data_IF_882851637245
#
_entry.id   IF_882851637245
#
_cell.length_a   1.000
_cell.length_b   1.000
_cell.length_c   1.000
_cell.angle_alpha   90.00
_cell.angle_beta   90.00
_cell.angle_gamma   90.00
#
_symmetry.space_group_name_H-M   'P 1'
#
loop_
_entity.id
_entity.type
_entity.pdbx_description
1 polymer ?
#
# COMPACT_ATOMS: atom_id res chain seq x y z
N UNK A 1 30.85 2.11 -32.75
CA UNK A 1 30.68 1.61 -31.54
C UNK A 1 28.74 2.11 -30.80
N UNK A 2 27.68 1.76 -31.30
CA UNK A 2 26.34 2.44 -30.68
C UNK A 2 26.60 2.26 -29.84
N UNK A 3 26.45 3.25 -28.72
CA UNK A 3 26.31 3.48 -26.88
C UNK A 3 24.31 3.10 -26.91
N UNK A 4 24.14 2.12 -25.90
CA UNK A 4 22.76 1.76 -25.74
C UNK A 4 21.96 2.34 -25.33
N UNK A 5 21.14 3.02 -25.88
CA UNK A 5 20.30 4.60 -26.10
C UNK A 5 19.44 4.90 -24.28
N UNK A 6 19.29 6.00 -23.96
CA UNK A 6 18.70 6.47 -22.71
C UNK A 6 17.09 5.83 -22.63
N UNK A 7 16.63 4.82 -23.82
CA UNK A 7 15.57 4.58 -23.26
C UNK A 7 15.30 3.29 -22.61
N UNK A 8 16.82 2.39 -22.54
CA UNK A 8 16.61 1.15 -22.21
C UNK A 8 16.33 1.24 -20.50
N UNK A 9 16.73 2.64 -19.81
CA UNK A 9 16.59 2.81 -18.43
C UNK A 9 15.09 3.69 -18.03
N UNK A 10 14.40 4.28 -18.68
CA UNK A 10 13.15 4.59 -18.73
C UNK A 10 12.04 3.75 -19.01
N UNK A 11 12.54 2.52 -20.05
CA UNK A 11 11.95 1.34 -19.73
C UNK A 11 11.82 0.57 -19.13
N UNK A 12 12.89 0.46 -18.29
CA UNK A 12 13.15 -0.45 -17.00
C UNK A 12 12.23 -0.11 -15.82
N UNK A 13 12.01 1.60 -15.60
CA UNK A 13 11.70 1.87 -14.33
C UNK A 13 10.08 2.01 -14.89
N UNK A 14 9.72 2.61 -15.53
CA UNK A 14 8.04 2.14 -16.08
C UNK A 14 7.41 0.47 -15.96
N UNK A 15 8.40 -0.34 -16.60
CA UNK A 15 8.02 -2.15 -16.03
C UNK A 15 8.36 -2.34 -14.80
N UNK A 16 8.73 -1.95 -13.65
CA UNK A 16 8.87 -2.05 -12.50
C UNK A 16 7.21 -1.45 -11.69
N UNK A 17 7.17 -0.22 -12.26
CA UNK A 17 5.66 0.46 -11.61
C UNK A 17 4.31 -0.51 -12.23
N UNK A 18 4.45 -1.65 -13.49
CA UNK A 18 3.69 -1.89 -13.97
C UNK A 18 3.35 -3.04 -13.33
N UNK A 19 4.74 -3.65 -12.74
CA UNK A 19 4.82 -5.52 -12.61
C UNK A 19 3.73 -4.99 -11.13
N UNK A 20 4.02 -4.33 -9.64
CA UNK A 20 2.89 -4.42 -8.94
C UNK A 20 1.57 -4.10 -8.75
N UNK A 21 0.91 -4.23 -9.71
CA UNK A 21 -0.63 -3.79 -10.18
C UNK A 21 -1.31 -5.30 -10.12
N UNK A 22 -0.55 -6.49 -10.68
CA UNK A 22 -0.91 -8.09 -10.60
C UNK A 22 -0.78 -8.80 -9.60
N UNK A 23 -0.36 -8.43 -8.33
CA UNK A 23 0.01 -9.50 -7.65
C UNK A 23 -0.93 -9.67 -6.14
N UNK A 24 -1.62 -9.57 -6.20
CA UNK A 24 -2.71 -9.20 -5.12
C UNK A 24 -3.44 -10.15 -4.97
N UNK A 25 -4.10 -10.38 -6.46
CA UNK A 25 -5.07 -12.02 -6.82
C UNK A 25 -4.64 -13.36 -7.06
N UNK A 26 -3.17 -12.97 -7.09
CA UNK A 26 -3.12 -15.21 -7.14
C UNK A 26 -2.40 -15.49 -6.09
N UNK A 27 -1.84 -14.97 -4.66
CA UNK A 27 -1.70 -16.08 -3.65
C UNK A 27 -2.01 -16.62 -2.73
N UNK A 28 -3.52 -17.07 -3.22
CA UNK A 28 -4.40 -17.62 -2.31
C UNK A 28 -5.06 -19.30 -3.27
N UNK A 29 -4.62 -19.20 -4.97
CA UNK A 29 -4.82 -20.50 -5.16
C UNK A 29 -3.71 -21.31 -5.02
N UNK A 30 -2.61 -21.54 -4.28
CA UNK A 30 -1.91 -22.08 -4.01
C UNK A 30 -2.68 -22.71 -2.50
N UNK A 31 -3.82 -22.85 -2.03
CA UNK A 31 -4.27 -23.43 -0.72
C UNK A 31 -4.59 -25.18 -1.28
N UNK A 32 -4.36 -25.99 -0.92
CA UNK A 32 -4.83 -27.40 -1.09
C UNK A 32 -5.90 -27.64 -0.14
N UNK A 33 -7.06 -28.54 -0.56
CA UNK A 33 -7.85 -28.70 -0.06
C UNK A 33 -7.96 -30.52 0.16
N UNK A 34 -8.81 -30.73 0.82
CA UNK A 34 -8.80 -32.29 0.89
C UNK A 34 -9.09 -33.33 -0.15
N UNK A 35 -9.13 -34.38 -0.37
CA UNK A 35 -9.91 -35.33 -1.38
C UNK A 35 -9.23 -34.85 -2.51
N UNK A 36 -8.55 -34.16 -2.77
CA UNK A 36 -7.77 -33.32 -4.40
C UNK A 36 -8.89 -32.53 -5.01
N UNK A 37 -9.68 -31.87 -4.11
CA UNK A 37 -10.54 -30.43 -4.93
C UNK A 37 -9.64 -29.18 -5.18
N UNK A 38 -9.77 -28.85 -5.97
CA UNK A 38 -9.13 -27.57 -7.01
C UNK A 38 -10.13 -26.64 -7.03
N UNK A 39 -9.77 -25.73 -7.11
CA UNK A 39 -11.09 -24.43 -7.81
C UNK A 39 -9.89 -22.82 -8.68
N UNK A 40 -10.81 -22.69 -9.63
CA UNK A 40 -10.37 -21.63 -10.65
C UNK A 40 -9.75 -20.58 -10.22
N UNK A 41 -10.91 -20.00 -9.24
CA UNK A 41 -10.69 -18.59 -8.88
C UNK A 41 -10.38 -18.66 -7.08
N UNK A 42 -9.67 -17.63 -6.73
CA UNK A 42 -9.66 -17.13 -5.31
C UNK A 42 -9.66 -16.07 -4.72
N UNK A 43 -10.01 -15.54 -3.70
CA UNK A 43 -9.85 -14.29 -3.19
C UNK A 43 -9.75 -14.55 -1.85
N UNK A 44 -8.44 -13.92 -1.39
CA UNK A 44 -8.14 -13.48 -0.01
C UNK A 44 -8.72 -12.44 0.88
N UNK A 45 -9.62 -12.43 1.94
CA UNK A 45 -10.70 -11.36 2.20
C UNK A 45 -9.67 -10.65 2.90
N UNK A 46 -9.62 -9.34 3.03
CA UNK A 46 -8.97 -8.03 3.91
C UNK A 46 -8.83 -8.30 5.38
N UNK A 47 -9.98 -9.06 5.61
CA UNK A 47 -10.09 -9.28 7.45
C UNK A 47 -10.35 -10.87 7.81
N UNK A 48 -10.52 -10.80 8.96
CA UNK A 48 -10.61 -12.15 9.62
C UNK A 48 -9.70 -13.26 9.31
N UNK A 49 -8.49 -13.16 8.60
CA UNK A 49 -7.95 -14.10 8.24
C UNK A 49 -8.44 -15.44 7.11
N UNK A 50 -9.69 -14.79 6.35
CA UNK A 50 -10.86 -15.11 5.64
C UNK A 50 -10.09 -15.26 4.12
N UNK A 51 -10.32 -16.77 3.43
CA UNK A 51 -10.29 -16.56 1.79
C UNK A 51 -11.49 -17.47 0.92
N UNK A 52 -12.23 -17.03 -0.23
CA UNK A 52 -13.00 -17.96 -0.73
C UNK A 52 -12.12 -18.38 -1.73
N UNK A 53 -12.71 -19.69 -1.86
CA UNK A 53 -11.98 -20.03 -3.41
C UNK A 53 -13.36 -20.80 -4.39
N UNK A 54 -13.46 -20.65 -5.16
CA UNK A 54 -14.51 -21.12 -6.48
C UNK A 54 -14.55 -21.54 -7.42
N UNK A 55 -14.80 -22.26 -8.24
CA UNK A 55 -15.25 -22.50 -9.70
C UNK A 55 -16.88 -22.28 -10.00
N UNK A 56 -16.89 -21.34 -10.99
CA UNK A 56 -18.18 -20.79 -11.76
C UNK A 56 -18.53 -22.03 -12.84
N UNK A 57 -19.49 -21.97 -12.88
CA UNK A 57 -20.21 -22.92 -13.69
C UNK A 57 -21.42 -22.04 -14.69
N UNK A 58 -20.72 -21.81 -15.94
CA UNK A 58 -21.91 -20.69 -16.44
C UNK A 58 -23.40 -21.39 -16.66
N UNK A 59 -22.58 -22.85 -17.48
CA UNK A 59 -23.89 -23.76 -18.22
C UNK A 59 -25.35 -23.74 -17.07
N UNK A 60 -24.95 -24.01 -15.68
CA UNK A 60 -26.06 -23.83 -14.58
C UNK A 60 -26.23 -23.06 -13.68
N UNK A 61 -25.52 -21.64 -13.81
CA UNK A 61 -25.29 -20.99 -12.66
C UNK A 61 -25.07 -21.17 -11.40
N UNK A 62 -24.23 -22.30 -11.64
CA UNK A 62 -23.85 -22.69 -9.93
C UNK A 62 -22.50 -22.53 -9.91
N UNK A 63 -21.83 -22.78 -8.67
CA UNK A 63 -20.48 -22.30 -7.82
C UNK A 63 -20.55 -23.24 -6.76
N UNK A 64 -19.02 -24.18 -7.25
CA UNK A 64 -18.26 -25.04 -6.08
C UNK A 64 -17.40 -23.82 -5.37
N UNK A 65 -17.96 -23.82 -4.15
CA UNK A 65 -16.86 -23.01 -3.33
C UNK A 65 -16.66 -23.59 -2.14
N UNK A 66 -15.11 -23.43 -1.61
CA UNK A 66 -14.56 -23.21 -0.60
C UNK A 66 -14.59 -22.21 0.16
N UNK A 67 -15.00 -21.75 1.46
CA UNK A 67 -14.70 -20.70 2.13
C UNK A 67 -14.08 -21.32 3.69
N UNK A 68 -12.80 -20.55 3.85
CA UNK A 68 -11.97 -21.06 5.07
C UNK A 68 -11.25 -19.38 5.69
N UNK A 69 -11.35 -19.97 7.13
CA UNK A 69 -11.11 -19.01 8.26
C UNK A 69 -10.78 -19.26 9.55
N UNK A 70 -9.64 -18.89 9.98
CA UNK A 70 -8.79 -19.17 11.48
C UNK A 70 -9.84 -18.89 12.57
N UNK A 71 -10.44 -19.70 13.41
CA UNK A 71 -10.89 -19.95 14.39
C UNK A 71 -10.38 -20.96 15.29
N UNK A 72 -10.51 -21.23 16.35
CA UNK A 72 -10.61 -22.08 18.00
C UNK A 72 -11.57 -22.85 17.65
N UNK A 73 -11.14 -23.98 18.38
CA UNK A 73 -12.03 -24.96 18.45
C UNK A 73 -13.26 -24.34 19.46
N UNK A 74 -12.72 -23.72 19.91
CA UNK A 74 -13.83 -22.04 21.12
C UNK A 74 -14.99 -21.75 19.96
N UNK A 75 -14.32 -22.06 18.81
CA UNK A 75 -15.28 -20.18 18.07
C UNK A 75 -15.79 -21.13 16.65
N UNK A 76 -16.24 -20.36 15.84
CA UNK A 76 -17.02 -20.57 14.22
C UNK A 76 -17.07 -19.56 14.06
N UNK A 77 -17.33 -19.79 12.31
CA UNK A 77 -16.83 -19.04 10.91
C UNK A 77 -18.22 -19.21 10.27
N UNK A 78 -18.48 -18.29 9.50
CA UNK A 78 -19.44 -18.24 8.63
C UNK A 78 -19.28 -17.10 7.29
N UNK A 79 -19.84 -17.96 6.43
CA UNK A 79 -19.83 -17.07 5.31
C UNK A 79 -21.37 -17.02 4.65
N UNK A 80 -21.58 -15.57 3.80
CA UNK A 80 -23.02 -16.47 2.74
C UNK A 80 -23.06 -15.38 1.81
N UNK A 81 -24.20 -14.97 1.56
CA UNK A 81 -24.95 -13.80 0.32
C UNK A 81 -26.24 -13.16 0.76
N UNK A 82 -26.10 -12.27 0.79
CA UNK A 82 -27.18 -11.21 0.72
C UNK A 82 -27.49 -10.51 -0.58
N UNK A 83 -28.61 -11.37 -0.75
CA UNK A 83 -29.18 -11.10 -2.41
C UNK A 83 -29.75 -9.65 -2.60
N UNK A 84 -30.38 -8.54 -1.18
CA UNK A 84 -30.85 -7.64 -1.47
C UNK A 84 -29.79 -6.34 -1.74
N UNK A 85 -28.79 -6.37 -0.73
CA UNK A 85 -27.85 -5.59 -0.34
C UNK A 85 -26.20 -6.14 0.39
N UNK A 86 -25.31 -5.12 0.82
CA UNK A 86 -24.03 -5.42 1.31
C UNK A 86 -24.69 -5.04 2.71
N UNK A 87 -24.35 -6.15 3.36
CA UNK A 87 -24.43 -5.81 5.09
C UNK A 87 -25.02 -7.50 5.33
N UNK A 88 -24.89 -7.86 6.11
CA UNK A 88 -25.41 -8.93 7.56
C UNK A 88 -27.17 -9.42 6.87
N UNK A 89 -27.83 -7.77 7.90
CA UNK A 89 -29.60 -8.49 7.55
C UNK A 89 -29.54 -8.39 6.37
N UNK A 90 -30.57 -9.49 6.17
CA UNK A 90 -30.85 -10.17 4.94
C UNK A 90 -30.19 -11.35 4.13
N UNK A 91 -29.09 -11.21 4.91
CA UNK A 91 -28.42 -12.27 4.02
C UNK A 91 -28.57 -14.37 4.48
N UNK A 92 -28.60 -15.03 3.56
CA UNK A 92 -28.54 -16.17 3.76
C UNK A 92 -27.07 -16.81 3.90
N UNK A 93 -26.71 -17.97 4.88
CA UNK A 93 -25.36 -17.85 5.27
C UNK A 93 -25.22 -19.49 5.91
N UNK A 94 -23.90 -19.85 5.83
CA UNK A 94 -23.24 -21.07 5.98
C UNK A 94 -23.20 -20.65 7.88
N UNK A 95 -23.05 -21.46 8.66
CA UNK A 95 -21.95 -21.24 9.79
C UNK A 95 -21.59 -22.31 10.17
N UNK A 96 -20.11 -22.66 9.99
CA UNK A 96 -19.26 -23.99 10.76
C UNK A 96 -18.91 -23.56 11.96
N UNK A 97 -19.33 -24.72 13.17
CA UNK A 97 -19.19 -24.92 14.19
C UNK A 97 -18.86 -26.36 14.78
N UNK A 98 -18.01 -25.86 16.09
CA UNK A 98 -18.02 -27.46 16.44
C UNK A 98 -19.19 -27.91 17.62
N UNK A 99 -19.74 -29.03 17.99
CA UNK A 99 -20.05 -29.44 19.55
C UNK A 99 -19.18 -29.32 20.09
N UNK A 100 -19.96 -29.84 21.35
CA UNK A 100 -18.92 -30.30 22.88
C UNK A 100 -17.66 -31.70 22.53
N UNK A 101 -18.42 -32.03 21.45
CA UNK A 101 -17.75 -33.36 21.43
C UNK A 101 -16.21 -33.54 20.30
N UNK A 102 -16.55 -32.19 19.75
CA UNK A 102 -15.26 -31.84 18.83
C UNK A 102 -16.21 -32.00 17.05
N UNK A 103 -17.09 -32.49 17.27
CA UNK A 103 -17.65 -33.01 15.75
C UNK A 103 -18.11 -31.20 15.06
N UNK A 104 -17.38 -31.29 13.99
CA UNK A 104 -17.58 -29.77 13.06
C UNK A 104 -19.10 -29.72 12.09
N UNK A 105 -19.85 -29.34 12.48
CA UNK A 105 -21.35 -29.35 11.47
C UNK A 105 -21.01 -27.94 11.09
N UNK A 106 -23.06 -27.60 10.16
CA UNK A 106 -22.76 -26.48 8.60
C UNK A 106 -23.65 -26.42 9.47
N UNK A 107 -24.11 -25.42 10.14
CA UNK A 107 -25.69 -24.84 10.15
C UNK A 107 -26.05 -23.85 9.26
N UNK A 108 -26.77 -23.61 8.06
CA UNK A 108 -27.54 -23.19 7.30
C UNK A 108 -28.78 -22.37 8.06
N UNK A 109 -28.94 -20.73 7.59
CA UNK A 109 -30.00 -20.26 8.11
C UNK A 109 -29.82 -18.77 7.43
N UNK A 110 -31.16 -17.90 7.67
CA UNK A 110 -31.21 -16.63 7.38
C UNK A 110 -31.07 -15.68 8.37
N UNK A 111 -30.22 -14.33 7.84
CA UNK A 111 -30.38 -13.77 9.54
C UNK A 111 -30.80 -11.94 8.74
N UNK A 112 -32.33 -12.40 9.27
CA UNK A 112 -33.22 -11.43 8.68
C UNK A 112 -32.73 -10.07 9.67
N UNK A 113 -32.14 -9.94 10.48
CA UNK A 113 -31.58 -8.70 11.13
C UNK A 113 -30.49 -9.02 11.99
N UNK A 114 -29.62 -7.79 12.66
CA UNK A 114 -28.41 -7.59 13.13
C UNK A 114 -28.16 -8.54 14.27
N UNK A 115 -29.50 -8.79 15.07
CA UNK A 115 -29.65 -9.58 16.16
C UNK A 115 -30.30 -11.34 15.93
N UNK A 116 -30.14 -11.64 14.71
CA UNK A 116 -31.19 -13.28 14.24
C UNK A 116 -31.42 -14.35 15.55
N UNK A 117 -32.09 -14.95 15.52
CA UNK A 117 -31.87 -16.53 16.20
C UNK A 117 -31.60 -17.20 15.20
N UNK A 118 -30.70 -17.89 15.66
CA UNK A 118 -29.98 -19.19 14.77
C UNK A 118 -30.61 -20.48 14.46
N UNK A 119 -31.62 -20.49 13.48
CA UNK A 119 -32.63 -21.51 13.63
C UNK A 119 -32.08 -22.55 12.18
N UNK A 120 -31.50 -23.78 11.90
CA UNK A 120 -31.86 -24.03 10.41
C UNK A 120 -32.87 -24.15 9.82
N UNK A 121 -32.61 -23.54 8.63
CA UNK A 121 -33.72 -22.81 7.36
C UNK A 121 -32.44 -23.07 5.88
N UNK A 122 -33.96 -23.23 5.28
CA UNK A 122 -33.62 -23.52 3.53
C UNK A 122 -33.25 -21.89 3.03
N UNK A 123 -32.26 -21.65 2.21
CA UNK A 123 -31.40 -20.27 1.99
C UNK A 123 -32.58 -19.84 1.15
N UNK A 124 -32.35 -18.25 0.86
CA UNK A 124 -32.73 -17.52 -0.39
C UNK A 124 -32.01 -18.21 -1.65
N UNK A 125 -31.45 -18.75 -1.82
CA UNK A 125 -30.34 -19.50 -2.64
C UNK A 125 -30.61 -20.83 -2.85
N UNK A 126 -30.49 -21.51 -4.44
CA UNK A 126 -30.37 -23.26 -4.37
C UNK A 126 -29.04 -23.35 -3.87
N UNK A 127 -28.81 -24.65 -2.81
CA UNK A 127 -27.88 -25.41 -2.03
C UNK A 127 -27.85 -26.96 -3.10
N UNK A 128 -27.56 -27.14 -4.42
CA UNK A 128 -27.77 -28.12 -5.29
C UNK A 128 -26.96 -29.82 -4.41
N UNK A 129 -25.53 -29.52 -3.78
CA UNK A 129 -25.17 -29.93 -2.81
C UNK A 129 -24.89 -29.68 -1.53
N UNK A 130 -25.08 -30.31 -0.48
CA UNK A 130 -25.52 -30.16 0.74
C UNK A 130 -23.64 -29.48 1.28
N UNK A 131 -23.75 -28.60 2.07
CA UNK A 131 -22.41 -28.07 2.85
C UNK A 131 -21.92 -29.31 3.48
N UNK A 132 -20.47 -29.46 3.48
CA UNK A 132 -19.49 -29.82 4.09
C UNK A 132 -18.62 -28.84 5.06
N UNK A 133 -17.99 -29.67 6.18
CA UNK A 133 -16.95 -29.18 6.82
C UNK A 133 -16.34 -29.73 7.12
N UNK A 134 -14.57 -29.05 7.22
CA UNK A 134 -13.41 -29.45 7.50
C UNK A 134 -12.76 -28.56 9.07
N UNK A 135 -12.18 -29.37 9.71
CA UNK A 135 -11.69 -28.28 10.79
C UNK A 135 -9.78 -28.78 10.78
N UNK A 136 -9.29 -27.97 10.22
CA UNK A 136 -7.67 -28.71 10.00
C UNK A 136 -6.87 -27.06 10.94
N UNK A 137 -5.33 -27.60 11.24
CA UNK A 137 -4.59 -26.54 11.57
C UNK A 137 -5.28 -25.26 11.93
N UNK A 138 -6.21 -25.07 13.12
CA UNK A 138 -6.82 -23.85 13.49
C UNK A 138 -7.82 -23.10 12.46
N UNK A 139 -8.43 -23.58 11.15
CA UNK A 139 -9.31 -23.19 10.70
C UNK A 139 -10.37 -24.10 10.16
N UNK A 140 -11.27 -23.46 9.93
CA UNK A 140 -12.44 -23.92 9.43
C UNK A 140 -12.58 -23.61 7.71
N UNK A 141 -13.02 -25.25 7.13
CA UNK A 141 -13.53 -24.86 5.72
C UNK A 141 -14.44 -25.25 5.15
N UNK A 142 -15.41 -24.17 4.76
CA UNK A 142 -17.03 -24.70 4.56
C UNK A 142 -16.76 -25.31 2.79
N UNK A 143 -17.07 -25.99 2.72
CA UNK A 143 -17.52 -26.61 0.99
C UNK A 143 -18.89 -26.40 0.67
N UNK A 144 -19.34 -25.94 -0.61
CA UNK A 144 -20.79 -25.98 -0.85
C UNK A 144 -20.77 -25.87 -1.96
N UNK A 145 -22.09 -26.10 -2.78
CA UNK A 145 -22.43 -26.09 -4.19
C UNK A 145 -23.32 -25.41 -4.29
N UNK A 146 -23.59 -23.67 -4.77
CA UNK A 146 -24.69 -22.70 -4.68
C UNK A 146 -25.12 -22.17 -5.77
N UNK A 147 -26.57 -22.31 -6.76
CA UNK A 147 -27.30 -21.36 -7.38
C UNK A 147 -26.88 -19.91 -7.06
N UNK A 148 -26.05 -19.09 -8.34
CA UNK A 148 -25.62 -17.80 -7.68
C UNK A 148 -27.50 -16.95 -7.71
N UNK A 149 -27.62 -16.27 -6.66
CA UNK A 149 -29.26 -15.73 -6.40
C UNK A 149 -29.20 -14.37 -7.66
N UNK A 150 -30.52 -14.37 -8.11
CA UNK A 150 -30.91 -12.95 -9.05
C UNK A 150 -29.82 -13.17 -10.25
N UNK A 151 -29.75 -14.29 -11.10
CA UNK A 151 -29.05 -14.38 -12.45
C UNK A 151 -27.93 -13.63 -12.82
N UNK A 152 -27.26 -13.14 -11.29
CA UNK A 152 -25.71 -12.59 -11.70
C UNK A 152 -25.08 -13.23 -11.21
N UNK A 153 -23.92 -12.97 -11.88
CA UNK A 153 -22.80 -13.40 -11.13
C UNK A 153 -21.86 -12.40 -10.23
N UNK A 154 -22.17 -11.32 -9.74
CA UNK A 154 -22.22 -10.33 -8.68
C UNK A 154 -22.92 -10.47 -7.66
N UNK A 155 -22.55 -10.45 -6.49
CA UNK A 155 -23.11 -10.89 -5.38
C UNK A 155 -22.76 -10.35 -3.90
N UNK A 156 -23.61 -10.11 -3.04
CA UNK A 156 -22.88 -9.44 -1.98
C UNK A 156 -22.63 -10.38 -1.02
N UNK A 157 -21.11 -10.70 -0.87
CA UNK A 157 -20.73 -11.41 0.20
C UNK A 157 -20.56 -10.87 1.38
N UNK A 158 -20.85 -11.90 2.90
CA UNK A 158 -20.70 -11.55 4.07
C UNK A 158 -19.67 -12.78 4.40
N UNK A 159 -18.97 -12.08 5.72
CA UNK A 159 -17.94 -13.51 6.37
C UNK A 159 -18.02 -12.88 7.84
N UNK A 160 -17.97 -13.86 8.39
CA UNK A 160 -17.77 -13.40 9.97
C UNK A 160 -17.14 -14.63 10.85
N UNK A 161 -16.15 -14.57 11.86
CA UNK A 161 -15.77 -15.34 12.88
C UNK A 161 -16.18 -14.69 14.63
N UNK A 162 -16.45 -15.96 15.18
CA UNK A 162 -17.18 -15.33 16.66
C UNK A 162 -16.71 -16.44 17.71
N UNK A 163 -17.22 -16.16 18.92
CA UNK A 163 -16.74 -17.33 19.74
C UNK A 163 -18.14 -18.43 19.77
N UNK A 164 -17.88 -19.13 20.20
CA UNK A 164 -18.62 -20.24 20.91
C UNK A 164 -18.49 -20.18 22.43
N UNK A 165 -19.85 -20.64 23.46
CA UNK A 165 -20.24 -20.36 24.82
C UNK A 165 -21.31 -21.53 24.68
N UNK A 166 -20.54 -22.76 25.72
CA UNK A 166 -21.39 -24.11 26.14
C UNK A 166 -21.97 -25.12 24.82
N UNK A 167 -20.85 -24.33 23.46
CA UNK A 167 -20.96 -25.65 22.21
C UNK A 167 -22.43 -24.45 21.65
N UNK A 168 -22.69 -23.28 22.03
CA UNK A 168 -23.73 -22.41 21.17
C UNK A 168 -22.59 -21.08 20.65
N UNK A 169 -23.04 -20.57 19.21
CA UNK A 169 -22.67 -19.97 18.60
C UNK A 169 -23.22 -18.56 19.30
N UNK A 170 -22.18 -17.56 19.84
CA UNK A 170 -22.25 -16.36 20.30
C UNK A 170 -22.34 -15.35 19.15
N UNK A 171 -22.55 -14.02 19.57
CA UNK A 171 -22.67 -13.07 18.58
C UNK A 171 -20.93 -12.49 17.89
N UNK A 172 -20.58 -12.41 17.42
CA UNK A 172 -19.21 -12.28 16.82
C UNK A 172 -18.81 -10.30 17.37
N UNK A 173 -17.68 -10.25 17.91
CA UNK A 173 -17.50 -8.78 17.76
C UNK A 173 -17.93 -7.53 16.60
N UNK A 174 -17.85 -6.57 17.79
CA UNK A 174 -17.96 -5.54 16.77
C UNK A 174 -16.75 -4.67 16.22
N UNK A 175 -15.48 -5.13 15.97
CA UNK A 175 -14.26 -4.98 15.86
C UNK A 175 -14.10 -4.03 14.91
N UNK A 176 -13.24 -3.35 14.13
CA UNK A 176 -13.12 -3.05 12.98
C UNK A 176 -13.09 -3.95 11.98
N UNK A 177 -12.34 -4.85 12.16
CA UNK A 177 -12.50 -6.23 11.04
C UNK A 177 -13.79 -7.09 10.92
N UNK A 178 -14.24 -7.49 12.11
CA UNK A 178 -15.62 -7.64 11.81
C UNK A 178 -16.62 -6.82 10.99
N UNK A 179 -16.79 -5.37 11.10
CA UNK A 179 -17.38 -4.45 10.57
C UNK A 179 -17.19 -3.98 8.82
N UNK A 180 -15.83 -4.56 8.76
CA UNK A 180 -15.35 -4.69 7.46
C UNK A 180 -15.71 -5.76 6.89
N UNK A 181 -16.35 -6.78 6.92
CA UNK A 181 -16.00 -7.80 6.59
C UNK A 181 -17.61 -8.22 5.55
N UNK A 182 -17.59 -7.55 5.08
CA UNK A 182 -18.15 -7.48 3.54
C UNK A 182 -17.68 -7.22 2.74
N UNK A 183 -18.17 -7.28 1.17
CA UNK A 183 -17.76 -7.21 -0.09
C UNK A 183 -18.98 -7.98 -0.99
N UNK A 184 -18.90 -7.05 -2.97
CA UNK A 184 -19.36 -7.19 -3.88
C UNK A 184 -18.46 -8.46 -4.33
N UNK A 185 -18.85 -9.52 -4.96
CA UNK A 185 -17.72 -10.19 -5.85
C UNK A 185 -18.33 -10.64 -7.06
N UNK A 186 -17.65 -10.49 -7.54
CA UNK A 186 -18.53 -11.04 -9.04
C UNK A 186 -17.08 -12.55 -9.69
N UNK A 187 -18.10 -13.92 -9.60
CA UNK A 187 -17.99 -15.00 -9.20
C UNK A 187 -17.35 -15.17 -10.79
N UNK A 188 -17.71 -14.42 -12.19
CA UNK A 188 -17.20 -14.96 -12.97
C UNK A 188 -15.93 -14.27 -13.24
N UNK A 189 -15.56 -12.94 -13.05
CA UNK A 189 -14.34 -11.95 -13.07
C UNK A 189 -12.87 -12.14 -12.12
N UNK A 190 -13.70 -12.69 -10.85
CA UNK A 190 -13.04 -12.44 -9.57
C UNK A 190 -12.61 -11.13 -9.34
N UNK A 191 -13.26 -10.03 -9.65
CA UNK A 191 -13.03 -8.59 -9.82
C UNK A 191 -14.30 -8.55 -7.68
N UNK A 192 -14.00 -8.12 -7.03
CA UNK A 192 -14.59 -7.58 -5.48
C UNK A 192 -14.63 -6.19 -5.20
N UNK A 193 -15.50 -5.54 -4.65
CA UNK A 193 -15.39 -4.60 -4.55
C UNK A 193 -16.48 -4.42 -3.24
N UNK A 194 -15.60 -3.68 -2.15
CA UNK A 194 -15.80 -3.57 -0.67
C UNK A 194 -15.10 -2.63 0.11
N UNK A 195 -15.95 -1.85 1.47
CA UNK A 195 -15.36 -0.84 2.19
C UNK A 195 -14.22 -1.34 2.44
N UNK A 196 -13.90 -2.52 2.69
CA UNK A 196 -12.13 -2.88 2.73
C UNK A 196 -11.72 -2.78 1.89
N UNK A 197 -11.84 -3.77 0.60
CA UNK A 197 -11.09 -3.39 -0.71
C UNK A 197 -10.81 -1.81 -1.23
N UNK A 198 -11.43 -1.06 -1.17
CA UNK A 198 -11.51 0.87 -1.74
C UNK A 198 -10.35 1.44 -0.60
N UNK A 199 -10.39 1.25 0.72
CA UNK A 199 -9.83 1.48 1.91
C UNK A 199 -8.21 1.06 1.34
N UNK A 200 -8.74 -0.10 1.65
CA UNK A 200 -7.01 -0.95 1.44
C UNK A 200 -5.92 -0.31 -0.24
N UNK A 201 -6.84 -0.15 -1.30
CA UNK A 201 -6.55 0.12 -2.78
C UNK A 201 -6.25 1.73 -2.23
N UNK A 202 -6.77 2.82 -1.67
CA UNK A 202 -6.57 3.77 -1.29
C UNK A 202 -5.08 3.79 -0.31
N UNK A 203 -5.33 3.24 0.83
CA UNK A 203 -3.89 3.12 1.50
C UNK A 203 -2.73 2.36 0.83
N UNK A 204 -3.30 1.36 -0.17
CA UNK A 204 -1.77 1.08 -1.21
C UNK A 204 -1.21 2.40 -1.81
N UNK A 205 -2.52 3.07 -2.90
CA UNK A 205 -2.15 4.63 -3.50
C UNK A 205 -1.09 5.50 -2.66
N UNK A 206 -2.05 5.62 -1.34
CA UNK A 206 -1.08 6.96 -0.81
C UNK A 206 0.36 6.17 -0.20
N UNK A 207 0.62 4.92 0.03
CA UNK A 207 1.92 3.97 -0.07
C UNK A 207 3.05 4.80 -0.78
N UNK A 208 2.18 4.35 -2.13
CA UNK A 208 3.03 4.32 -3.20
C UNK A 208 3.62 5.57 -3.79
N UNK A 209 2.46 6.78 -3.64
CA UNK A 209 2.83 7.91 -4.23
C UNK A 209 3.80 8.76 -3.04
N UNK A 210 3.44 8.36 -1.82
CA UNK A 210 4.48 9.35 -0.92
C UNK A 210 6.00 8.51 -0.95
N UNK A 211 6.19 7.32 -1.20
CA UNK A 211 7.45 6.80 -1.46
C UNK A 211 7.95 7.05 -2.60
N UNK A 212 7.34 7.59 -3.72
CA UNK A 212 8.05 7.84 -5.27
C UNK A 212 7.82 9.44 -5.01
N UNK A 213 7.39 9.72 -4.22
CA UNK A 213 7.32 11.49 -4.56
C UNK A 213 8.44 11.76 -3.03
N UNK A 214 8.46 11.34 -2.03
CA UNK A 214 9.61 11.69 -1.15
C UNK A 214 10.65 11.01 -0.81
N UNK A 215 10.22 9.13 -1.19
CA UNK A 215 11.65 8.73 -0.92
C UNK A 215 12.06 8.23 -2.03
N UNK A 216 12.06 8.87 -3.29
CA UNK A 216 12.67 8.87 -4.49
C UNK A 216 12.57 10.01 -5.33
N UNK A 217 12.00 11.11 -5.32
CA UNK A 217 12.27 12.50 -6.39
C UNK A 217 12.90 13.27 -5.63
N UNK A 218 12.43 13.19 -4.18
CA UNK A 218 12.92 15.03 -3.41
C UNK A 218 14.68 14.14 -3.72
N UNK A 219 14.82 13.04 -2.86
CA UNK A 219 16.34 12.66 -2.69
C UNK A 219 17.47 12.66 -3.98
N UNK A 220 16.53 12.12 -4.92
CA UNK A 220 17.28 12.58 -6.41
C UNK A 220 17.25 13.52 -7.01
N UNK A 221 16.58 14.70 -6.58
CA UNK A 221 16.97 16.03 -7.05
C UNK A 221 17.84 16.71 -5.93
N UNK A 222 17.53 16.06 -5.00
CA UNK A 222 19.24 16.50 -4.70
C UNK A 222 20.75 16.25 -4.72
N UNK A 223 20.72 15.05 -5.14
CA UNK A 223 21.64 14.42 -5.14
C UNK A 223 22.26 15.37 -6.63
N UNK A 224 21.63 15.21 -7.30
CA UNK A 224 21.25 15.91 -8.88
C UNK A 224 22.38 17.58 -8.42
N UNK A 225 21.27 17.95 -7.77
CA UNK A 225 21.96 19.69 -7.56
C UNK A 225 23.51 19.56 -6.80
N UNK A 226 23.57 18.60 -6.00
CA UNK A 226 24.78 18.14 -5.08
C UNK A 226 26.05 18.02 -5.55
N UNK A 227 25.58 17.35 -7.05
CA UNK A 227 26.76 16.70 -7.66
C UNK A 227 27.07 17.51 -9.22
N UNK A 228 25.99 17.32 -9.98
CA UNK A 228 25.93 17.62 -11.31
C UNK A 228 26.27 19.28 -10.93
N UNK A 229 26.20 19.95 -10.70
CA UNK A 229 26.42 21.84 -10.23
C UNK A 229 28.47 21.66 -10.37
N UNK A 230 29.17 20.72 -9.87
CA UNK A 230 30.69 20.89 -9.94
C UNK A 230 30.79 21.08 -11.12
N UNK A 231 30.44 20.23 -12.45
CA UNK A 231 30.49 20.04 -13.73
C UNK A 231 30.31 21.45 -14.72
N UNK A 232 31.00 22.26 -15.07
CA UNK A 232 30.83 23.76 -16.26
C UNK A 232 29.48 22.96 -17.17
N UNK A 233 29.60 21.77 -17.59
CA UNK A 233 29.10 21.65 -18.54
C UNK A 233 27.81 21.35 -18.60
N UNK A 234 27.00 21.21 -17.13
CA UNK A 234 25.91 20.49 -16.57
C UNK A 234 25.04 21.83 -16.42
N UNK A 235 25.68 23.15 -16.46
CA UNK A 235 25.18 24.38 -16.15
C UNK A 235 24.49 24.59 -17.05
N UNK A 236 23.21 25.44 -17.51
CA UNK A 236 22.32 25.52 -16.62
C UNK A 236 21.52 23.81 -15.75
N UNK A 237 21.77 22.97 -16.60
CA UNK A 237 20.46 21.70 -16.52
C UNK A 237 20.16 21.22 -15.67
N UNK A 238 21.57 21.34 -14.56
CA UNK A 238 21.58 20.34 -13.03
C UNK A 238 20.62 21.10 -12.32
N UNK A 239 20.10 22.21 -12.55
CA UNK A 239 19.04 23.59 -11.97
C UNK A 239 17.69 22.87 -12.34
N UNK A 240 17.92 23.15 -13.79
CA UNK A 240 16.30 22.52 -14.22
C UNK A 240 16.38 21.30 -13.45
N UNK A 241 17.16 20.04 -13.43
CA UNK A 241 16.33 18.91 -13.65
C UNK A 241 16.11 18.77 -11.83
N UNK A 242 17.06 19.50 -11.30
CA UNK A 242 16.69 19.73 -9.34
C UNK A 242 15.12 20.36 -9.39
N UNK A 243 15.09 21.25 -10.34
CA UNK A 243 13.27 21.48 -9.70
C UNK A 243 12.45 20.93 -10.53
N UNK A 244 12.58 19.99 -11.19
CA UNK A 244 11.88 19.64 -12.15
C UNK A 244 11.74 17.99 -10.75
N UNK A 245 12.69 17.30 -10.52
CA UNK A 245 12.21 16.54 -9.21
C UNK A 245 11.42 17.20 -8.19
N UNK A 246 11.78 18.37 -7.27
CA UNK A 246 11.48 18.75 -6.86
C UNK A 246 10.08 19.47 -6.56
N UNK A 247 9.60 19.80 -7.50
CA UNK A 247 8.25 20.11 -8.08
C UNK A 247 7.19 19.02 -7.89
N UNK A 248 7.98 17.82 -9.00
CA UNK A 248 7.07 16.74 -9.17
C UNK A 248 7.06 16.01 -7.62
N UNK A 249 8.41 16.05 -7.44
CA UNK A 249 8.22 15.42 -5.71
C UNK A 249 7.05 15.69 -4.75
N UNK A 250 7.03 17.44 -4.60
CA UNK A 250 6.09 18.08 -4.05
C UNK A 250 4.80 18.01 -4.71
N UNK A 251 4.36 17.70 -5.78
CA UNK A 251 3.11 17.97 -5.81
C UNK A 251 2.36 16.24 -5.83
N UNK A 252 3.50 15.72 -6.11
CA UNK A 252 2.57 14.13 -5.58
C UNK A 252 2.89 13.95 -4.45
N UNK A 253 3.57 14.16 -3.50
CA UNK A 253 3.55 14.36 -2.09
C UNK A 253 2.32 15.10 -1.72
N UNK A 254 1.37 16.33 -1.95
CA UNK A 254 0.93 16.92 -1.38
C UNK A 254 -0.58 15.96 -1.48
N UNK A 255 -0.72 15.33 -2.90
CA UNK A 255 -1.80 14.25 -3.30
C UNK A 255 -2.19 13.06 -2.33
N UNK A 256 -0.34 12.77 -1.86
CA UNK A 256 0.04 11.35 -1.52
C UNK A 256 -0.71 11.86 0.14
N UNK A 257 -0.25 13.24 0.70
CA UNK A 257 -0.77 13.94 1.93
C UNK A 257 -2.35 14.18 2.53
N UNK A 258 -2.55 14.28 1.28
CA UNK A 258 -3.98 14.81 1.24
C UNK A 258 -4.82 13.72 1.89
N UNK A 259 -4.73 12.44 0.67
CA UNK A 259 -5.31 11.19 1.19
C UNK A 259 -4.99 10.36 1.94
N UNK A 260 -4.22 10.76 2.73
CA UNK A 260 -3.93 10.09 3.78
C UNK A 260 -4.50 10.94 5.04
N UNK A 261 -4.73 12.37 4.86
CA UNK A 261 -5.84 12.72 5.89
C UNK A 261 -7.29 12.37 5.67
N UNK A 262 -7.76 12.01 4.31
CA UNK A 262 -8.94 11.61 4.14
C UNK A 262 -8.73 9.99 5.02
N UNK A 263 -7.56 9.18 4.64
CA UNK A 263 -7.80 8.00 5.48
C UNK A 263 -8.10 8.15 6.81
N UNK A 264 -7.55 9.25 7.43
CA UNK A 264 -7.32 9.40 8.75
C UNK A 264 -9.19 9.61 9.32
N UNK A 265 -9.39 10.67 8.34
CA UNK A 265 -11.27 10.74 8.65
C UNK A 265 -11.93 9.81 8.62
N UNK A 266 -11.89 8.48 7.87
CA UNK A 266 -12.21 7.45 7.81
C UNK A 266 -12.26 6.62 8.53
N UNK A 267 -11.11 6.80 9.86
CA UNK A 267 -10.74 6.07 10.46
C UNK A 267 -11.00 6.08 12.07
N UNK A 268 -12.36 6.57 12.27
CA UNK A 268 -12.93 6.11 13.28
C UNK A 268 -12.16 5.84 14.75
N UNK A 269 -11.66 6.26 15.50
CA UNK A 269 -10.79 5.48 16.72
C UNK A 269 -9.79 4.92 16.70
N UNK A 270 -8.55 5.00 15.53
CA UNK A 270 -7.95 4.80 15.51
C UNK A 270 -6.77 5.67 14.65
N UNK A 271 -6.04 6.20 15.60
CA UNK A 271 -4.90 7.41 14.97
C UNK A 271 -3.17 6.81 15.36
N UNK A 272 -2.81 7.07 13.89
CA UNK A 272 -1.37 6.66 14.18
C UNK A 272 -0.67 7.70 14.49
N UNK A 273 -0.90 8.67 15.73
CA UNK A 273 -0.13 9.42 15.80
C UNK A 273 1.41 10.07 15.59
N UNK A 274 2.35 8.74 15.55
CA UNK A 274 3.80 9.19 15.24
C UNK A 274 4.21 9.59 13.43
N UNK A 275 2.89 8.70 12.80
CA UNK A 275 3.25 8.95 11.12
C UNK A 275 2.78 9.90 10.97
N UNK A 276 1.60 10.38 11.27
CA UNK A 276 0.57 11.70 10.96
C UNK A 276 1.39 13.14 11.59
N UNK A 277 1.61 12.98 12.67
CA UNK A 277 2.67 14.29 13.34
C UNK A 277 3.83 14.06 12.16
N UNK A 278 4.84 13.52 11.94
CA UNK A 278 5.92 13.35 10.95
C UNK A 278 5.07 13.65 9.90
N UNK A 279 4.32 12.82 9.06
CA UNK A 279 3.65 13.61 7.84
C UNK A 279 3.50 14.79 7.30
N UNK A 280 2.57 15.59 8.68
CA UNK A 280 2.31 17.14 9.26
C UNK A 280 4.08 18.34 8.82
N UNK A 281 4.54 17.42 9.42
CA UNK A 281 5.77 18.23 9.74
C UNK A 281 6.79 18.33 8.05
N UNK A 282 6.64 17.21 7.52
CA UNK A 282 7.35 17.15 6.07
C UNK A 282 6.43 17.80 5.09
N UNK A 283 5.44 17.65 5.22
CA UNK A 283 4.57 19.13 4.43
C UNK A 283 4.79 20.14 5.11
N UNK A 284 5.05 20.47 6.36
CA UNK A 284 5.02 22.22 6.29
C UNK A 284 6.66 22.68 5.84
N UNK A 285 7.37 21.77 6.14
CA UNK A 285 9.28 22.05 5.97
C UNK A 285 9.13 21.36 4.57
N UNK A 286 8.24 20.88 3.41
CA UNK A 286 8.57 21.16 2.02
C UNK A 286 7.75 22.16 1.52
N UNK A 287 6.64 22.64 1.91
CA UNK A 287 6.49 23.86 1.62
C UNK A 287 7.30 25.27 1.53
N UNK A 288 7.89 25.43 3.16
CA UNK A 288 8.65 26.23 3.36
C UNK A 288 9.87 26.13 1.97
N UNK A 289 10.03 24.56 1.76
CA UNK A 289 11.30 24.84 0.69
C UNK A 289 11.02 24.77 -1.00
N UNK A 290 9.74 25.07 -0.74
CA UNK A 290 9.12 25.39 -2.07
C UNK A 290 9.31 26.95 -2.22
N UNK A 291 8.68 27.75 -1.14
CA UNK A 291 8.92 29.20 -1.15
C UNK A 291 10.45 29.77 -1.18
N UNK A 292 11.34 28.31 -0.93
CA UNK A 292 12.92 29.08 -0.83
C UNK A 292 13.16 29.26 -2.70
N UNK A 293 12.57 28.93 -3.85
CA UNK A 293 12.36 29.48 -5.06
C UNK A 293 12.25 31.10 -5.30
N UNK A 294 11.01 31.21 -4.32
CA UNK A 294 10.78 32.78 -4.72
C UNK A 294 11.42 33.67 -3.87
N UNK A 295 11.67 33.43 -2.80
CA UNK A 295 13.32 33.87 -2.16
C UNK A 295 14.31 33.83 -2.09
N UNK A 296 14.52 33.36 -3.41
CA UNK A 296 16.23 33.09 -3.71
C UNK A 296 17.18 34.91 -4.00
N UNK A 297 17.90 34.79 -3.13
CA UNK A 297 18.56 35.82 -3.21
C UNK A 297 19.70 36.30 -4.62
N UNK A 298 20.28 36.87 -4.87
CA UNK A 298 21.12 37.26 -6.31
C UNK A 298 22.44 36.38 -5.33
N UNK A 299 23.13 36.19 -6.05
CA UNK A 299 24.33 35.51 -5.94
C UNK A 299 25.64 36.23 -5.09
N UNK A 300 25.29 37.57 -5.47
CA UNK A 300 26.62 38.94 -4.52
C UNK A 300 25.98 39.31 -3.47
N UNK A 301 24.35 38.67 -3.21
CA UNK A 301 23.05 39.07 -1.82
C UNK A 301 23.75 38.77 -1.04
N UNK A 302 24.51 39.39 0.60
CA UNK A 302 24.43 38.80 1.81
C UNK A 302 23.46 37.84 2.28
N UNK A 303 22.21 38.11 1.88
CA UNK A 303 21.21 36.93 2.78
C UNK A 303 21.50 35.79 1.38
N UNK A 304 22.47 35.24 0.45
CA UNK A 304 22.52 34.39 -0.05
C UNK A 304 22.89 33.27 0.73
N UNK A 305 24.03 33.83 1.89
CA UNK A 305 24.69 32.92 3.00
C UNK A 305 23.21 32.21 3.56
N UNK A 306 22.66 33.42 4.11
CA UNK A 306 21.29 32.75 5.33
C UNK A 306 20.48 31.78 4.32
N UNK A 307 20.16 32.00 3.08
CA UNK A 307 19.17 31.29 2.46
C UNK A 307 20.29 29.84 2.07
N UNK A 308 20.91 29.87 1.90
CA UNK A 308 21.96 28.65 1.27
C UNK A 308 21.64 27.72 2.70
N UNK A 309 22.21 28.01 4.47
CA UNK A 309 21.72 27.54 5.53
C UNK A 309 20.67 26.59 5.47
N UNK A 310 19.48 27.54 5.30
CA UNK A 310 18.01 27.12 5.61
C UNK A 310 17.39 26.59 4.41
N UNK A 311 17.89 26.83 3.00
CA UNK A 311 17.40 25.64 2.03
C UNK A 311 18.53 24.84 1.99
N UNK A 312 19.41 24.02 2.39
CA UNK A 312 20.45 23.15 2.81
C UNK A 312 19.88 22.03 3.99
N UNK A 313 19.58 22.74 5.16
CA UNK A 313 18.97 22.26 6.65
C UNK A 313 17.75 22.12 6.09
N UNK A 314 16.88 22.35 6.13
CA UNK A 314 15.68 22.28 5.81
C UNK A 314 15.05 21.07 5.02
N UNK A 315 16.05 21.04 3.47
CA UNK A 315 15.79 20.04 2.56
C UNK A 315 16.57 18.58 3.32
N UNK A 316 18.07 18.47 3.73
CA UNK A 316 18.19 17.05 4.90
C UNK A 316 17.04 16.99 5.38
N UNK A 317 16.61 17.92 6.20
CA UNK A 317 15.57 17.35 6.90
C UNK A 317 14.27 16.45 6.70
N UNK A 318 13.78 17.23 5.68
CA UNK A 318 12.57 16.27 4.47
C UNK A 318 13.44 15.15 4.13
N UNK A 319 14.30 15.19 3.49
CA UNK A 319 14.51 13.76 3.56
C UNK A 319 14.83 12.68 4.41
N UNK A 320 15.24 12.89 5.67
CA UNK A 320 15.83 11.76 6.83
C UNK A 320 14.30 11.74 7.37
N UNK A 321 13.31 13.26 7.83
CA UNK A 321 11.94 12.64 8.02
C UNK A 321 10.85 11.79 7.15
N UNK A 322 11.38 12.34 5.86
CA UNK A 322 10.47 11.45 4.96
C UNK A 322 11.02 9.77 5.12
N UNK A 323 12.37 9.44 4.71
CA UNK A 323 12.71 7.98 4.98
C UNK A 323 12.20 7.27 5.99
N UNK A 324 12.63 8.22 7.56
CA UNK A 324 11.64 7.60 8.77
C UNK A 324 10.04 7.41 8.72
N UNK A 325 9.54 8.12 8.04
CA UNK A 325 7.69 7.85 7.82
C UNK A 325 7.32 7.27 7.55
N UNK A 326 8.43 6.75 5.90
CA UNK A 326 8.33 5.69 4.96
C UNK A 326 7.91 4.44 5.70
N UNK A 327 9.18 4.04 6.42
CA UNK A 327 9.49 2.84 7.17
C UNK A 327 7.91 2.65 8.41
N UNK A 328 7.58 3.97 9.29
CA UNK A 328 6.73 4.03 9.37
C UNK A 328 5.08 3.80 9.11
N UNK A 329 5.01 4.27 7.88
CA UNK A 329 4.00 3.60 6.74
C UNK A 329 4.07 2.28 6.46
N UNK A 330 4.99 1.67 6.17
CA UNK A 330 5.13 0.74 6.00
C UNK A 330 4.56 -0.43 7.48
N UNK A 331 4.78 -0.47 8.44
CA UNK A 331 4.76 -1.04 10.02
C UNK A 331 3.05 -1.01 10.12
N UNK A 332 2.44 0.15 9.65
CA UNK A 332 1.32 0.22 9.91
C UNK A 332 0.19 -0.35 8.64
N UNK A 333 0.95 -0.13 7.37
CA UNK A 333 0.57 -0.52 6.39
C UNK A 333 0.56 -2.30 6.52
N UNK A 334 1.85 -3.19 6.62
CA UNK A 334 1.73 -4.65 6.83
C UNK A 334 1.66 -4.84 5.18
N UNK A 335 2.31 -4.45 4.35
CA UNK A 335 2.17 -4.80 2.64
C UNK A 335 2.53 -5.97 2.99
N UNK A 336 2.41 -6.93 1.44
CA UNK A 336 3.16 -8.30 1.18
C UNK A 336 4.50 -8.38 1.29
N UNK A 337 5.29 -9.26 1.66
CA UNK A 337 6.61 -9.44 1.85
C UNK A 337 7.34 -9.02 0.63
N UNK A 338 8.21 -7.96 0.82
CA UNK A 338 9.21 -7.67 -0.18
C UNK A 338 9.44 -6.10 -0.41
N UNK A 339 8.08 -5.05 -0.18
CA UNK A 339 7.80 -3.98 0.07
C UNK A 339 8.80 -3.05 0.75
N UNK A 340 9.04 -3.19 1.81
CA UNK A 340 9.97 -3.32 2.80
C UNK A 340 11.45 -3.21 2.31
N UNK A 341 11.72 -4.53 1.91
CA UNK A 341 12.98 -4.78 1.30
C UNK A 341 13.48 -3.95 -0.24
N UNK A 342 12.16 -3.95 -1.15
CA UNK A 342 12.66 -2.63 -2.32
C UNK A 342 12.81 -1.55 -1.85
N UNK A 343 12.54 -0.58 -0.90
CA UNK A 343 12.22 0.54 -0.48
C UNK A 343 13.24 0.39 0.61
N UNK A 344 14.11 -0.44 0.95
CA UNK A 344 15.77 -0.51 1.64
C UNK A 344 16.82 -0.13 0.46
N UNK A 345 16.68 -1.25 -0.25
CA UNK A 345 17.13 -1.60 -1.91
C UNK A 345 17.56 -0.01 -2.64
N UNK A 346 16.25 0.53 -2.49
CA UNK A 346 16.29 1.85 -3.34
C UNK A 346 16.97 2.93 -2.55
N UNK A 347 17.11 2.87 -1.07
CA UNK A 347 17.70 3.87 0.01
C UNK A 347 19.65 3.83 -0.39
N UNK A 348 19.63 2.08 -0.41
CA UNK A 348 21.26 1.73 -0.61
C UNK A 348 21.89 2.62 -2.11
N UNK A 349 20.99 1.83 -2.93
CA UNK A 349 21.14 2.78 -4.34
C UNK A 349 21.42 3.98 -4.56
N UNK A 350 20.63 5.01 -4.02
CA UNK A 350 20.51 6.16 -3.78
C UNK A 350 21.78 6.97 -2.84
N UNK A 351 22.04 5.82 -1.80
CA UNK A 351 23.45 6.54 -0.97
C UNK A 351 24.62 5.85 -1.65
N UNK A 352 24.49 4.82 -2.33
CA UNK A 352 25.72 4.29 -3.02
C UNK A 352 26.17 4.94 -4.27
N UNK A 353 25.06 5.65 -4.60
CA UNK A 353 25.51 6.79 -5.95
C UNK A 353 25.71 7.74 -5.45
N UNK A 354 25.09 8.49 -3.98
CA UNK A 354 25.97 9.68 -3.56
C UNK A 354 27.50 9.59 -3.05
N UNK A 355 27.86 8.81 -2.61
CA UNK A 355 29.13 8.43 -2.10
C UNK A 355 29.88 7.83 -3.43
N UNK A 356 29.31 7.15 -4.47
CA UNK A 356 30.38 7.27 -5.73
C UNK A 356 30.40 8.63 -6.41
N UNK A 357 29.87 9.64 -6.52
CA UNK A 357 29.70 10.89 -6.77
C UNK A 357 30.29 11.45 -6.20
N UNK A 358 30.44 11.26 -4.85
CA UNK A 358 31.04 12.78 -3.69
C UNK A 358 32.56 12.09 -4.52
N UNK A 359 32.81 10.88 -4.40
CA UNK A 359 34.38 10.68 -4.65
C UNK A 359 34.74 11.08 -5.81
N UNK A 360 34.06 11.46 -6.68
CA UNK A 360 34.46 11.52 -7.98
C UNK A 360 34.50 13.45 -8.34
N UNK A 361 33.38 13.99 -7.45
CA UNK A 361 33.38 15.40 -7.70
C UNK A 361 34.71 16.03 -6.42
N UNK A 362 34.82 15.01 -5.19
CA UNK A 362 35.63 15.70 -3.88
C UNK A 362 36.75 16.69 -4.76
N UNK A 363 37.68 15.50 -5.83
CA UNK A 363 38.84 16.09 -5.86
C UNK A 363 38.82 16.97 -7.01
N UNK A 364 37.35 17.34 -8.33
CA UNK A 364 37.49 18.08 -8.82
C UNK A 364 37.02 19.90 -8.05
N UNK A 365 35.97 19.47 -6.92
CA UNK A 365 35.93 20.49 -6.63
C UNK A 365 37.47 21.31 -5.63
N UNK A 366 38.03 20.24 -4.88
CA UNK A 366 39.22 20.66 -4.47
C UNK A 366 40.32 21.63 -5.57
N UNK A 367 40.45 21.23 -6.55
CA UNK A 367 41.23 22.01 -7.96
C UNK A 367 40.32 22.83 -7.92
N UNK A 368 39.13 23.19 -8.29
CA UNK A 368 38.51 24.59 -8.34
C UNK A 368 38.51 25.82 -7.76
N UNK A 369 38.50 24.98 -6.41
CA UNK A 369 38.83 25.96 -5.29
C UNK A 369 40.22 26.64 -5.33
N UNK A 370 41.13 25.81 -5.72
CA UNK A 370 42.69 26.06 -5.45
C UNK A 370 42.93 27.61 -6.80
N UNK A 371 42.36 26.65 -8.10
CA UNK A 371 42.37 27.34 -9.14
C UNK A 371 41.69 28.63 -8.33
N UNK A 372 40.48 28.63 -8.32
CA UNK A 372 39.87 30.34 -7.97
C UNK A 372 40.59 31.54 -6.99
N UNK A 373 41.21 30.23 -6.04
CA UNK A 373 41.85 31.11 -5.11
C UNK A 373 43.32 31.89 -5.22
N UNK A 374 43.98 31.30 -6.29
CA UNK A 374 45.45 31.40 -7.17
C UNK A 374 44.71 32.47 -8.59
N UNK A 375 43.95 32.86 -8.60
CA UNK A 375 43.35 33.58 -9.58
C UNK A 375 42.68 34.99 -8.73
N UNK A 376 42.21 34.78 -7.73
CA UNK A 376 42.19 36.22 -6.25
C UNK A 376 43.36 36.47 -6.15
N UNK A 377 44.47 35.73 -5.77
CA UNK A 377 45.56 36.40 -5.04
C UNK A 377 46.34 37.04 -6.29
N UNK A 378 46.52 36.32 -7.49
CA UNK A 378 47.12 37.50 -8.88
C UNK A 378 46.57 38.06 -9.04
N UNK A 379 44.76 38.44 -9.38
CA UNK A 379 44.30 39.45 -9.51
C UNK A 379 44.44 40.93 -8.21
N UNK A 380 44.80 40.57 -6.97
CA UNK A 380 45.47 41.33 -6.06
C UNK A 380 47.10 41.63 -6.35
N UNK A 381 47.54 40.80 -7.08
CA UNK A 381 49.47 41.31 -7.07
C UNK A 381 49.09 42.06 -8.44
N UNK A 382 48.25 41.92 -9.09
CA UNK A 382 48.29 43.10 -10.55
C UNK A 382 47.78 44.54 -10.13
N UNK A 383 47.32 44.64 -8.75
CA UNK A 383 47.31 45.93 -8.47
C UNK A 383 48.70 46.84 -7.80
N UNK A 384 49.27 46.47 -7.60
CA UNK A 384 50.65 46.76 -6.63
C UNK A 384 51.30 46.86 -7.65
N UNK A 385 51.71 46.37 -8.98
CA UNK A 385 52.83 46.84 -9.65
C UNK A 385 52.41 47.90 -10.60
N UNK A 386 51.17 48.73 -10.72
CA UNK A 386 50.64 49.94 -11.72
C UNK A 386 50.60 51.20 -10.73
N UNK A 387 51.14 51.27 -9.39
CA UNK A 387 51.18 52.41 -9.01
C UNK A 387 52.72 53.25 -9.01
#
# INVERSE_FOLDING_TARGET
MARPGHTAWLLLGAAMLLFASAATAQDCLSATFSGGRTFGRCNSMPTLGASLHWTYHPENGTADIAFRARSGTDGWVGWGINPGRLGMAGSSVFIASQDGSGTASVLMTNLDTTSPSLQPATLKFGVPAGPTVEYSGGAYTIFATILLPGNTTQQNTVWQAGPLSGGNIQPHPTAPANLASTQRLDFLSGSSTGASNSRLRRRNIHGVLNAVAWGILIPTGAIIARYLRVFESADPAWFYLHIACQCSGYILGVAGWGLGLKLGSESVGVTYHPHRNIGIAIFCLATLQVFALLLRPDKKNKYRFYWNIYHHSVGYSVIILSAINIFKGFDILKPATGYKTAYIVVLATLGGIALFLEAITWPIAIRKRKRDADKASNGTAGWQQGA
#
